data_IF_838926561781
#
_entry.id   IF_838926561781
#
_cell.length_a   1.000
_cell.length_b   1.000
_cell.length_c   1.000
_cell.angle_alpha   90.00
_cell.angle_beta   90.00
_cell.angle_gamma   90.00
#
_symmetry.space_group_name_H-M   'P 1'
#
loop_
_entity.id
_entity.type
_entity.pdbx_description
1 polymer ?
#
# COMPACT_ATOMS: atom_id res chain seq x y z
N UNK A 1 31.68 11.53 7.33
CA UNK A 1 30.42 11.56 6.89
C UNK A 1 29.54 11.93 8.17
N UNK A 2 29.02 12.72 8.12
CA UNK A 2 28.12 13.27 9.88
C UNK A 2 27.09 11.94 10.04
N UNK A 3 26.55 12.08 8.63
CA UNK A 3 24.94 10.49 8.56
C UNK A 3 24.98 9.61 8.99
N UNK A 4 26.58 9.31 8.20
CA UNK A 4 26.66 7.75 8.83
C UNK A 4 27.24 7.65 9.83
N UNK A 5 28.15 8.12 11.11
CA UNK A 5 28.59 8.32 12.58
C UNK A 5 26.78 8.08 12.87
N UNK A 6 25.99 9.14 12.53
CA UNK A 6 24.35 8.89 13.33
C UNK A 6 23.67 7.99 12.78
N UNK A 7 23.92 7.11 12.05
CA UNK A 7 23.11 5.98 11.83
C UNK A 7 23.71 4.87 12.29
N UNK A 8 25.08 4.61 12.32
CA UNK A 8 25.94 3.53 13.21
C UNK A 8 25.62 4.11 14.84
N UNK A 9 25.65 5.39 15.44
CA UNK A 9 25.36 5.27 16.87
C UNK A 9 23.51 4.93 17.18
N UNK A 10 22.60 5.37 16.32
CA UNK A 10 21.33 4.76 16.15
C UNK A 10 21.35 3.04 16.24
N UNK A 11 21.87 2.87 15.17
CA UNK A 11 21.92 1.50 15.56
C UNK A 11 22.73 0.35 16.81
N UNK A 12 24.13 1.45 17.34
CA UNK A 12 24.16 0.24 18.53
C UNK A 12 23.45 0.88 19.61
N UNK A 13 22.74 1.76 19.37
CA UNK A 13 21.52 1.75 20.85
C UNK A 13 19.97 1.09 20.22
N UNK A 14 19.72 0.77 19.03
CA UNK A 14 18.33 0.05 19.23
C UNK A 14 18.67 -1.25 18.73
N UNK A 15 19.91 -1.90 18.46
CA UNK A 15 19.72 -3.08 18.64
C UNK A 15 19.96 -4.16 19.43
N UNK A 16 20.22 -3.47 20.92
CA UNK A 16 20.44 -4.73 22.11
C UNK A 16 18.63 -4.36 22.32
N UNK A 17 17.81 -3.71 22.36
CA UNK A 17 16.21 -3.34 22.30
C UNK A 17 15.75 -4.64 21.45
N UNK A 18 15.86 -4.55 20.26
CA UNK A 18 15.56 -5.48 19.31
C UNK A 18 16.14 -6.67 19.33
N UNK A 19 16.82 -6.95 20.22
CA UNK A 19 17.54 -8.44 20.27
C UNK A 19 16.51 -9.09 21.86
N UNK A 20 16.67 -7.42 22.78
CA UNK A 20 16.03 -8.05 23.47
C UNK A 20 14.33 -8.31 23.41
N UNK A 21 13.30 -7.43 22.50
CA UNK A 21 12.45 -8.07 21.67
C UNK A 21 12.25 -9.48 21.07
N UNK A 22 13.31 -9.76 20.75
CA UNK A 22 13.32 -11.10 19.37
C UNK A 22 13.04 -12.04 20.44
N UNK A 23 14.27 -12.19 21.71
CA UNK A 23 14.38 -12.82 22.58
C UNK A 23 13.21 -13.23 23.70
N UNK A 24 12.30 -12.11 23.73
CA UNK A 24 11.38 -12.15 23.98
C UNK A 24 10.06 -12.88 23.31
N UNK A 25 10.16 -12.49 22.09
CA UNK A 25 8.90 -13.32 21.50
C UNK A 25 8.72 -14.48 20.81
N UNK A 26 10.15 -14.83 20.85
CA UNK A 26 11.02 -16.55 20.99
C UNK A 26 10.72 -17.05 22.34
N UNK A 27 11.22 -16.42 23.61
CA UNK A 27 11.19 -17.18 24.79
C UNK A 27 9.41 -17.88 25.66
N UNK A 28 8.69 -16.67 24.38
CA UNK A 28 7.06 -16.67 25.39
C UNK A 28 6.50 -17.38 23.67
N UNK A 29 6.78 -17.85 22.70
CA UNK A 29 6.22 -19.05 21.62
C UNK A 29 5.47 -17.45 21.35
N UNK A 30 5.92 -16.21 20.63
CA UNK A 30 5.01 -15.49 20.34
C UNK A 30 5.86 -14.58 18.83
N UNK A 31 4.85 -13.79 17.87
CA UNK A 31 5.26 -14.03 16.61
C UNK A 31 4.50 -12.42 16.84
N UNK A 32 5.61 -11.62 15.63
CA UNK A 32 4.56 -10.89 15.25
C UNK A 32 3.87 -10.69 13.80
N UNK A 33 3.38 -9.33 13.37
CA UNK A 33 2.94 -9.24 12.04
C UNK A 33 3.95 -9.76 11.30
N UNK A 34 5.66 -9.35 11.06
CA UNK A 34 6.75 -9.53 10.17
C UNK A 34 6.64 -10.54 10.14
N UNK A 35 7.04 -11.06 11.60
CA UNK A 35 7.32 -12.88 11.60
C UNK A 35 6.28 -13.72 10.91
N UNK A 36 4.50 -13.18 10.97
CA UNK A 36 3.37 -14.17 10.54
C UNK A 36 3.87 -14.08 9.13
N UNK A 37 4.14 -12.93 8.32
CA UNK A 37 4.54 -13.25 6.94
C UNK A 37 5.63 -14.00 5.99
N UNK A 38 6.72 -13.73 7.40
CA UNK A 38 7.53 -14.21 6.91
C UNK A 38 7.61 -16.14 6.91
N UNK A 39 7.18 -16.11 8.01
CA UNK A 39 6.77 -17.55 8.47
C UNK A 39 6.13 -18.45 7.58
N UNK A 40 4.85 -17.23 6.77
CA UNK A 40 4.21 -17.87 5.69
C UNK A 40 4.79 -18.11 4.30
N UNK A 41 5.71 -17.47 3.89
CA UNK A 41 6.87 -17.54 2.81
C UNK A 41 7.44 -18.44 3.06
N UNK A 42 7.88 -19.00 4.43
CA UNK A 42 8.93 -20.17 4.73
C UNK A 42 7.63 -21.64 4.31
N UNK A 43 7.08 -21.32 5.03
CA UNK A 43 6.05 -22.53 5.10
C UNK A 43 5.28 -22.69 3.14
N UNK A 44 5.14 -22.25 2.76
CA UNK A 44 4.70 -21.84 1.11
C UNK A 44 5.76 -22.56 0.09
N UNK A 45 6.89 -21.85 0.22
CA UNK A 45 7.97 -22.19 -0.36
C UNK A 45 8.94 -23.60 -0.05
N UNK A 46 8.67 -24.30 1.39
CA UNK A 46 9.81 -25.25 2.21
C UNK A 46 9.18 -26.37 2.52
N UNK A 47 7.40 -26.24 2.86
CA UNK A 47 6.05 -27.26 3.08
C UNK A 47 5.00 -27.47 2.17
N UNK A 48 5.38 -26.80 0.75
CA UNK A 48 4.56 -26.62 -0.19
C UNK A 48 2.93 -26.32 0.37
N UNK A 49 2.62 -26.01 1.61
CA UNK A 49 1.17 -25.43 2.29
C UNK A 49 0.88 -24.17 1.26
N UNK A 50 -0.83 -24.62 1.04
CA UNK A 50 -1.33 -23.53 -0.18
C UNK A 50 -1.25 -23.90 -1.67
N UNK A 51 -0.94 -25.32 -2.07
CA UNK A 51 -0.58 -24.64 -3.41
C UNK A 51 -1.91 -25.35 -4.16
N UNK A 52 -3.09 -25.03 -4.02
CA UNK A 52 -4.28 -25.83 -4.64
C UNK A 52 -4.89 -24.32 -4.58
N UNK A 53 -4.88 -23.02 -4.67
CA UNK A 53 -5.78 -22.01 -5.27
C UNK A 53 -5.53 -21.98 -6.94
N UNK A 54 -6.72 -21.60 -7.70
CA UNK A 54 -6.57 -21.21 -8.61
C UNK A 54 -6.28 -19.82 -8.86
N UNK A 55 -6.78 -18.68 -7.78
CA UNK A 55 -7.01 -17.51 -7.88
C UNK A 55 -6.82 -16.56 -6.69
N UNK A 56 -5.96 -15.80 -7.28
CA UNK A 56 -5.48 -15.00 -6.14
C UNK A 56 -5.81 -13.40 -6.11
N UNK A 57 -6.98 -12.58 -4.86
CA UNK A 57 -7.13 -11.27 -5.16
C UNK A 57 -6.91 -10.62 -4.38
N UNK A 58 -6.09 -9.53 -4.55
CA UNK A 58 -5.52 -8.51 -3.93
C UNK A 58 -6.34 -7.52 -4.24
N UNK A 59 -7.28 -6.93 -3.35
CA UNK A 59 -7.84 -5.60 -2.61
C UNK A 59 -6.78 -4.17 -2.24
N UNK A 60 -6.76 -3.13 -2.32
CA UNK A 60 -5.93 -1.98 -1.63
C UNK A 60 -4.54 -2.24 -2.70
N UNK A 61 -4.25 -2.89 -3.66
CA UNK A 61 -2.88 -2.85 -3.69
C UNK A 61 -1.48 -1.94 -3.82
N UNK A 62 -2.59 -0.53 -4.29
CA UNK A 62 -1.59 0.83 -3.78
C UNK A 62 -0.84 0.60 -2.52
N UNK A 63 -1.70 -0.13 -1.61
CA UNK A 63 -0.89 0.28 -0.03
C UNK A 63 -0.32 -0.97 0.47
N UNK A 64 0.40 -1.99 -0.56
CA UNK A 64 1.66 -2.94 -0.69
C UNK A 64 2.89 -2.83 -0.16
N UNK A 65 3.29 -3.61 0.66
CA UNK A 65 4.31 -3.39 1.34
C UNK A 65 5.63 -4.84 0.50
N UNK A 66 6.50 -4.10 0.54
CA UNK A 66 7.60 -5.03 -0.18
C UNK A 66 7.43 -6.63 0.58
N UNK A 67 7.08 -6.74 1.95
CA UNK A 67 6.94 -8.06 2.34
C UNK A 67 5.74 -8.74 1.68
N UNK A 68 4.17 -7.67 1.61
CA UNK A 68 3.41 -8.35 1.25
C UNK A 68 3.35 -8.93 -0.70
N UNK A 69 4.13 -8.02 -1.14
CA UNK A 69 4.44 -8.55 -2.53
C UNK A 69 5.36 -9.74 -2.48
N UNK A 70 6.34 -9.87 -1.72
CA UNK A 70 6.87 -10.86 -1.83
C UNK A 70 6.16 -12.15 -1.43
N UNK A 71 5.39 -12.48 -0.26
CA UNK A 71 4.36 -13.37 0.09
C UNK A 71 3.41 -13.88 -0.86
N UNK A 72 2.82 -12.87 -1.92
CA UNK A 72 1.66 -12.72 -3.01
C UNK A 72 2.49 -13.65 -4.52
N UNK A 73 3.56 -13.17 -4.07
CA UNK A 73 4.98 -13.39 -5.57
C UNK A 73 4.64 -14.97 -5.21
N UNK A 74 5.23 -15.10 -4.15
CA UNK A 74 5.66 -16.72 -3.93
C UNK A 74 4.58 -17.31 -3.74
N UNK A 75 3.03 -17.55 -3.79
CA UNK A 75 2.08 -17.91 -3.31
C UNK A 75 1.99 -18.36 -4.38
N UNK A 76 1.52 -16.91 -5.54
CA UNK A 76 1.18 -17.22 -6.86
C UNK A 76 2.25 -17.88 -7.64
N UNK A 77 3.33 -18.48 -7.60
CA UNK A 77 4.42 -19.33 -8.21
C UNK A 77 4.15 -20.33 -7.61
N UNK A 78 4.10 -21.28 -5.95
CA UNK A 78 3.45 -21.97 -5.78
C UNK A 78 2.47 -22.89 -5.99
N UNK A 79 1.20 -21.88 -6.18
CA UNK A 79 0.47 -22.36 -6.74
C UNK A 79 0.12 -22.04 -8.18
N UNK A 80 0.82 -21.70 -9.26
CA UNK A 80 0.15 -21.19 -10.40
C UNK A 80 -0.72 -20.81 -10.70
N UNK A 81 -1.05 -19.84 -9.61
CA UNK A 81 -2.32 -19.10 -9.59
C UNK A 81 -2.15 -17.87 -10.37
N UNK A 82 -3.68 -18.02 -11.21
CA UNK A 82 -3.82 -16.56 -11.93
C UNK A 82 -3.93 -15.19 -10.56
N UNK A 83 -3.18 -14.05 -10.58
CA UNK A 83 -3.65 -12.90 -9.59
C UNK A 83 -4.34 -12.10 -10.27
N UNK A 84 -5.09 -11.28 -9.74
CA UNK A 84 -5.93 -10.30 -9.72
C UNK A 84 -5.52 -8.87 -8.28
N UNK A 85 -5.08 -8.36 -8.78
CA UNK A 85 -5.36 -6.96 -8.00
C UNK A 85 -6.28 -5.94 -8.74
N UNK A 86 -6.58 -4.85 -7.48
CA UNK A 86 -7.61 -3.84 -7.63
C UNK A 86 -6.81 -2.92 -6.42
N UNK A 87 -6.78 -1.66 -6.92
CA UNK A 87 -6.05 -0.29 -6.18
C UNK A 87 -6.15 0.75 -6.89
N UNK A 88 -6.12 2.02 -6.69
CA UNK A 88 -5.87 3.39 -7.37
C UNK A 88 -4.90 4.17 -6.30
N UNK A 89 -4.00 4.35 -7.25
CA UNK A 89 -2.62 4.81 -7.06
C UNK A 89 -2.92 6.35 -6.55
N UNK A 90 -4.05 7.23 -6.59
CA UNK A 90 -4.88 8.32 -6.19
C UNK A 90 -5.07 8.43 -4.57
N UNK A 91 -5.29 7.02 -4.22
CA UNK A 91 -5.43 6.89 -2.84
C UNK A 91 -4.12 6.45 -1.87
N UNK A 92 -3.05 6.38 -3.09
CA UNK A 92 -1.67 5.74 -1.97
C UNK A 92 -1.45 6.92 -1.61
N UNK A 93 -1.49 6.66 0.38
CA UNK A 93 -1.37 8.03 1.11
C UNK A 93 -0.42 6.92 2.41
N UNK A 94 0.25 5.81 2.36
CA UNK A 94 0.62 4.94 3.22
C UNK A 94 1.88 4.86 3.00
N UNK A 95 2.84 5.48 2.46
CA UNK A 95 4.18 5.59 2.43
C UNK A 95 4.68 5.53 3.49
N UNK A 96 4.42 6.37 4.51
CA UNK A 96 4.92 6.24 6.14
C UNK A 96 4.93 5.18 6.67
N UNK A 97 4.02 3.86 6.04
CA UNK A 97 3.79 2.64 6.61
C UNK A 97 4.24 1.42 5.97
N UNK A 98 5.57 1.87 5.10
CA UNK A 98 6.17 0.72 4.48
C UNK A 98 5.47 0.55 3.20
N UNK A 99 4.76 1.17 2.68
CA UNK A 99 3.88 0.90 1.38
C UNK A 99 4.89 1.19 0.42
N UNK A 100 4.71 0.64 -0.58
CA UNK A 100 5.64 1.27 -1.74
C UNK A 100 4.98 1.10 -2.93
N UNK A 101 4.61 2.62 -3.72
CA UNK A 101 4.08 2.43 -4.69
C UNK A 101 4.38 2.34 -6.18
N UNK A 102 5.78 1.72 -6.11
CA UNK A 102 5.92 1.72 -7.58
C UNK A 102 5.76 0.12 -7.73
N UNK A 103 5.51 -0.87 -6.83
CA UNK A 103 5.19 -2.53 -7.13
C UNK A 103 3.33 -1.89 -7.46
N UNK A 104 2.61 -1.50 -7.34
CA UNK A 104 1.25 -1.03 -8.15
C UNK A 104 1.80 -0.51 -9.53
N UNK A 105 2.35 0.50 -9.44
CA UNK A 105 2.62 1.30 -10.75
C UNK A 105 3.21 0.75 -12.09
N UNK A 106 4.60 -0.30 -12.05
CA UNK A 106 5.08 -0.87 -12.23
C UNK A 106 4.89 -2.44 -12.41
N UNK A 107 3.69 -2.43 -11.97
CA UNK A 107 2.95 -3.98 -11.55
C UNK A 107 3.31 -4.89 -13.27
N UNK A 108 3.12 -4.33 -14.20
CA UNK A 108 3.39 -5.57 -15.46
C UNK A 108 5.04 -5.40 -15.82
N UNK A 109 5.52 -4.69 -15.10
CA UNK A 109 7.54 -4.89 -14.92
C UNK A 109 7.47 -6.36 -14.48
N UNK A 110 6.67 -6.52 -13.02
CA UNK A 110 7.13 -7.71 -12.28
C UNK A 110 6.41 -9.16 -12.91
N UNK A 111 5.29 -8.61 -13.49
CA UNK A 111 3.89 -9.59 -14.12
C UNK A 111 4.01 -9.16 -15.64
N UNK A 112 4.98 -9.81 -16.61
CA UNK A 112 4.58 -9.32 -18.22
C UNK A 112 3.42 -9.60 -18.47
N UNK A 113 2.94 -10.94 -17.85
CA UNK A 113 1.51 -10.89 -18.83
C UNK A 113 0.40 -10.64 -18.19
N UNK A 114 0.52 -9.41 -17.47
CA UNK A 114 -0.88 -9.01 -16.58
C UNK A 114 -1.03 -7.92 -17.94
N UNK A 115 -2.41 -8.01 -17.66
CA UNK A 115 -3.32 -6.59 -18.45
C UNK A 115 -3.82 -5.60 -17.36
N UNK A 116 -4.00 -4.05 -17.87
CA UNK A 116 -4.08 -2.97 -16.74
C UNK A 116 -5.86 -2.99 -17.43
N UNK A 117 -6.69 -2.46 -16.57
CA UNK A 117 -8.16 -2.03 -17.01
C UNK A 117 -8.17 -1.20 -15.92
N UNK A 118 -8.95 0.13 -16.66
CA UNK A 118 -8.96 1.33 -16.31
C UNK A 118 -11.10 1.26 -15.99
N UNK A 119 -11.15 1.37 -14.54
CA UNK A 119 -12.52 1.56 -13.77
C UNK A 119 -12.47 3.52 -13.81
N UNK A 120 -13.38 3.59 -15.12
CA UNK A 120 -13.37 5.02 -14.95
C UNK A 120 -14.82 6.17 -14.43
N UNK A 121 -15.42 4.72 -14.40
CA UNK A 121 -16.94 5.29 -13.73
C UNK A 121 -17.22 5.74 -12.82
N UNK A 122 -17.50 6.28 -12.05
CA UNK A 122 -17.54 6.43 -10.14
C UNK A 122 -18.82 6.72 -9.96
N UNK A 123 -19.58 5.79 -8.80
CA UNK A 123 -21.00 6.39 -8.94
C UNK A 123 -20.78 7.34 -7.12
N UNK A 124 -19.80 7.92 -6.36
CA UNK A 124 -19.73 8.34 -5.20
C UNK A 124 -19.72 9.64 -5.05
N UNK A 125 -18.74 9.83 -5.86
CA UNK A 125 -18.37 11.60 -5.94
C UNK A 125 -19.24 12.07 -6.91
N UNK A 126 -19.79 13.36 -6.77
CA UNK A 126 -20.38 14.15 -8.23
C UNK A 126 -19.16 14.55 -8.79
N UNK A 127 -19.44 14.95 -10.06
CA UNK A 127 -18.29 15.29 -11.13
C UNK A 127 -17.41 16.70 -10.85
N UNK A 128 -18.11 17.27 -10.64
CA UNK A 128 -17.19 18.96 -10.25
C UNK A 128 -16.29 18.42 -8.61
N UNK A 129 -16.78 17.51 -7.95
CA UNK A 129 -15.43 17.44 -6.74
C UNK A 129 -14.31 16.23 -7.28
N UNK A 130 -14.94 15.46 -8.17
CA UNK A 130 -13.93 14.54 -9.18
C UNK A 130 -12.86 15.76 -9.68
N UNK A 131 -13.03 16.71 -10.46
CA UNK A 131 -12.49 17.40 -11.33
C UNK A 131 -12.00 18.09 -10.58
N UNK A 132 -11.50 18.80 -9.33
CA UNK A 132 -11.03 19.30 -8.94
C UNK A 132 -10.20 18.40 -7.98
N UNK A 133 -10.17 17.30 -7.32
CA UNK A 133 -9.40 16.51 -6.62
C UNK A 133 -8.33 16.04 -8.10
N UNK A 134 -9.49 15.52 -8.89
CA UNK A 134 -8.08 15.32 -10.16
C UNK A 134 -7.27 15.79 -10.83
N UNK A 135 -7.68 17.38 -10.55
CA UNK A 135 -6.81 18.26 -11.30
C UNK A 135 -5.18 18.58 -10.36
N UNK A 136 -6.14 18.46 -8.89
CA UNK A 136 -4.69 18.65 -7.91
C UNK A 136 -3.95 17.17 -7.54
N UNK A 137 -4.51 16.22 -7.81
CA UNK A 137 -3.65 14.96 -8.17
C UNK A 137 -2.59 14.71 -8.95
N UNK A 138 -3.30 14.68 -10.47
CA UNK A 138 -3.09 14.71 -11.64
C UNK A 138 -1.37 15.61 -11.93
N UNK A 139 -1.21 17.05 -11.07
CA UNK A 139 0.43 17.67 -10.64
C UNK A 139 1.27 16.86 -10.39
N UNK A 140 1.62 15.45 -9.77
CA UNK A 140 2.18 14.53 -9.77
C UNK A 140 2.36 13.56 -11.37
N UNK A 141 3.31 14.04 -11.66
CA UNK A 141 3.57 13.09 -12.76
C UNK A 141 3.78 11.58 -12.52
N UNK A 142 3.95 11.16 -11.23
CA UNK A 142 4.33 10.08 -11.63
C UNK A 142 2.85 9.05 -10.79
N UNK A 143 1.56 9.62 -11.02
CA UNK A 143 0.31 9.25 -10.88
C UNK A 143 -0.34 8.45 -12.19
N UNK A 144 -1.24 7.80 -12.78
CA UNK A 144 -1.83 7.25 -13.56
C UNK A 144 -2.81 8.67 -14.09
N UNK A 145 -2.70 9.05 -15.12
CA UNK A 145 -3.89 10.13 -15.74
C UNK A 145 -5.21 8.64 -16.22
N UNK A 146 -6.08 9.24 -15.29
CA UNK A 146 -7.40 8.52 -15.04
C UNK A 146 -8.08 9.86 -15.47
N UNK A 147 -9.69 9.43 -16.45
CA UNK A 147 -10.43 10.83 -16.52
C UNK A 147 -11.80 10.08 -16.11
N UNK A 148 -12.17 10.11 -14.66
CA UNK A 148 -13.18 9.53 -13.98
C UNK A 148 -14.51 10.25 -14.30
N UNK A 149 -15.64 9.94 -14.43
CA UNK A 149 -16.92 10.47 -14.74
C UNK A 149 -17.79 9.79 -13.55
N UNK A 150 -18.75 10.53 -13.86
CA UNK A 150 -19.88 10.69 -12.50
C UNK A 150 -21.24 11.51 -12.96
N UNK A 151 -22.46 10.13 -12.72
CA UNK A 151 -23.97 10.92 -13.22
C UNK A 151 -24.46 11.82 -12.21
N UNK A 152 -23.47 12.47 -11.02
CA UNK A 152 -23.75 13.33 -10.32
C UNK A 152 -23.07 14.49 -10.56
N UNK A 153 -23.93 15.30 -9.89
CA UNK A 153 -23.51 16.71 -10.20
C UNK A 153 -23.86 17.50 -8.66
N UNK A 154 -23.03 18.43 -8.21
CA UNK A 154 -23.24 19.35 -7.55
C UNK A 154 -22.86 20.90 -7.57
N UNK A 155 -23.52 22.10 -7.38
CA UNK A 155 -23.24 23.08 -7.87
C UNK A 155 -21.95 24.00 -6.63
N UNK A 156 -21.72 23.57 -5.77
CA UNK A 156 -20.92 24.09 -4.75
C UNK A 156 -19.51 23.07 -4.18
N UNK A 157 -19.14 22.08 -4.75
CA UNK A 157 -18.28 21.26 -4.19
C UNK A 157 -17.82 21.44 -3.26
N UNK A 158 -16.88 22.43 -3.13
CA UNK A 158 -15.67 23.02 -2.10
C UNK A 158 -16.19 24.02 -1.27
N UNK A 159 -16.23 24.35 0.14
CA UNK A 159 -16.82 25.26 0.58
C UNK A 159 -15.00 25.58 1.32
N UNK A 160 -14.80 26.53 1.30
CA UNK A 160 -13.30 27.60 2.11
C UNK A 160 -13.85 28.45 3.40
N UNK A 161 -13.65 28.05 4.37
CA UNK A 161 -14.15 28.56 5.91
C UNK A 161 -12.50 29.53 6.32
N UNK A 162 -12.65 30.62 6.38
CA UNK A 162 -11.78 31.52 6.96
C UNK A 162 -12.01 31.45 8.50
N UNK A 163 -11.51 31.11 9.59
CA UNK A 163 -11.78 31.21 10.89
C UNK A 163 -10.31 32.41 11.06
N UNK A 164 -10.80 33.42 12.06
CA UNK A 164 -9.84 34.61 12.02
C UNK A 164 -9.40 34.30 13.67
N UNK A 165 -10.61 33.58 14.37
CA UNK A 165 -10.32 33.24 16.04
C UNK A 165 -9.84 32.08 16.03
N UNK A 166 -8.32 31.80 16.92
CA UNK A 166 -8.43 30.25 17.23
C UNK A 166 -8.89 29.50 17.93
N UNK A 167 -9.66 30.42 18.52
CA UNK A 167 -10.65 29.72 19.68
C UNK A 167 -12.29 29.22 19.28
N UNK A 168 -12.82 29.35 18.09
CA UNK A 168 -14.25 28.78 17.43
C UNK A 168 -14.05 27.80 17.33
N UNK A 169 -13.08 27.03 16.86
CA UNK A 169 -13.14 25.34 16.54
C UNK A 169 -13.05 24.65 17.30
N UNK A 170 -13.35 24.88 18.40
CA UNK A 170 -14.09 24.02 19.52
C UNK A 170 -15.21 23.43 20.29
N UNK A 171 -16.11 24.64 19.86
CA UNK A 171 -17.90 25.14 19.97
C UNK A 171 -18.58 24.03 19.09
#
# INVERSE_FOLDING_TARGET
>A
NKNYLNNMAFIQIVEPVFRFYEGYLFRNHLIDSNDMINKAIDLVENKGIFNNFKYIFVDEYQDISYKNFQFIKTLKQACNAHLVVVGDDWQSIYGFRDSDITLFNDFCDYFPNANRVFIEKTYRNPQELIDIAGNFIMKNESQFKKSLKSDKSIEKPVKIIFDSDSDSIYN
#
